data_IF_019594321266
#
_entry.id   IF_019594321266
#
_cell.length_a   1.000
_cell.length_b   1.000
_cell.length_c   1.000
_cell.angle_alpha   90.00
_cell.angle_beta   90.00
_cell.angle_gamma   90.00
#
_symmetry.space_group_name_H-M   'P 1'
#
loop_
_entity.id
_entity.type
_entity.pdbx_description
1 polymer ?
#
# COMPACT_ATOMS: atom_id res chain seq x y z
N UNK A 1 -57.90 41.37 1.18
CA UNK A 1 -56.81 41.67 2.17
C UNK A 1 -55.98 39.82 2.16
N UNK A 2 -55.38 39.84 1.34
CA UNK A 2 -54.47 38.36 0.89
C UNK A 2 -53.20 38.27 1.91
N UNK A 3 -53.29 37.94 2.78
CA UNK A 3 -52.10 37.58 3.84
C UNK A 3 -51.18 36.40 3.61
N UNK A 4 -49.93 37.06 2.86
CA UNK A 4 -48.86 35.78 2.53
C UNK A 4 -48.10 35.53 3.80
N UNK A 5 -48.42 34.44 4.23
CA UNK A 5 -47.44 33.41 5.25
C UNK A 5 -45.87 33.75 4.64
N UNK A 6 -44.97 33.73 4.92
CA UNK A 6 -43.22 33.68 4.53
C UNK A 6 -43.40 31.80 5.02
N UNK A 7 -43.34 30.98 3.89
CA UNK A 7 -42.72 29.83 4.74
C UNK A 7 -41.43 30.07 4.51
N UNK A 8 -40.72 30.24 5.72
CA UNK A 8 -38.73 30.35 5.84
C UNK A 8 -38.73 28.69 5.74
N UNK A 9 -37.96 28.13 5.42
CA UNK A 9 -37.37 27.14 4.23
C UNK A 9 -36.12 27.38 4.99
N UNK A 10 -35.98 26.82 6.48
CA UNK A 10 -35.13 26.59 7.01
C UNK A 10 -33.98 25.45 6.13
N UNK A 11 -33.19 26.01 5.50
CA UNK A 11 -31.68 24.77 4.85
C UNK A 11 -31.49 24.80 6.32
N UNK A 12 -31.33 23.46 6.76
CA UNK A 12 -30.64 22.69 7.44
C UNK A 12 -29.18 22.60 6.88
N UNK A 13 -28.55 23.60 7.07
CA UNK A 13 -26.56 23.31 7.00
C UNK A 13 -26.38 22.21 8.29
N UNK A 14 -26.38 20.66 7.27
CA UNK A 14 -25.91 19.80 8.17
C UNK A 14 -24.47 20.99 8.45
N UNK A 15 -24.25 20.96 9.57
CA UNK A 15 -22.64 20.79 9.76
C UNK A 15 -21.92 19.26 9.63
N UNK A 16 -21.31 19.38 8.80
CA UNK A 16 -20.36 18.34 8.49
C UNK A 16 -19.08 18.42 10.04
N UNK A 17 -20.08 17.26 11.03
CA UNK A 17 -18.67 16.86 12.00
C UNK A 17 -18.16 15.47 11.40
N UNK A 18 -16.67 15.94 11.43
CA UNK A 18 -15.74 14.35 11.22
C UNK A 18 -17.12 13.09 12.06
N UNK A 19 -16.96 12.18 10.70
CA UNK A 19 -17.94 10.74 11.04
C UNK A 19 -16.87 9.95 11.95
N UNK A 20 -16.96 9.60 13.38
CA UNK A 20 -16.14 8.58 13.65
C UNK A 20 -17.11 7.39 12.97
N UNK A 21 -16.81 7.41 11.41
CA UNK A 21 -17.54 5.37 10.91
C UNK A 21 -16.61 4.49 11.34
N UNK A 22 -17.15 3.78 11.92
CA UNK A 22 -15.64 2.45 11.95
C UNK A 22 -15.83 1.91 10.34
N UNK A 23 -14.79 0.83 10.29
CA UNK A 23 -13.78 0.24 9.48
C UNK A 23 -14.97 -0.63 8.78
N UNK A 24 -15.64 -1.76 9.10
CA UNK A 24 -16.29 -1.86 8.75
C UNK A 24 -17.95 -1.30 8.71
N UNK A 25 -18.71 -2.34 8.28
CA UNK A 25 -20.08 -1.71 7.57
C UNK A 25 -20.95 -1.51 9.24
N UNK A 26 -21.48 0.02 9.05
CA UNK A 26 -22.75 0.14 10.33
C UNK A 26 -23.72 -0.48 9.78
N UNK A 27 -24.95 -0.48 10.51
CA UNK A 27 -26.12 -0.73 10.62
C UNK A 27 -27.20 -0.18 9.04
N UNK A 28 -27.06 1.14 9.23
CA UNK A 28 -27.58 2.29 8.34
C UNK A 28 -26.90 1.82 6.83
N UNK A 29 -25.14 1.94 6.95
CA UNK A 29 -24.55 1.24 5.49
C UNK A 29 -24.99 -0.19 4.78
N UNK A 30 -25.11 -0.86 6.06
CA UNK A 30 -25.87 -2.03 5.21
C UNK A 30 -27.17 -2.10 4.36
N UNK A 31 -27.79 -1.08 4.52
CA UNK A 31 -29.16 -1.08 4.20
C UNK A 31 -28.60 -0.22 2.49
N UNK A 32 -27.67 0.39 2.44
CA UNK A 32 -27.10 0.89 1.24
C UNK A 32 -25.80 0.25 0.38
N UNK A 33 -26.16 -0.78 0.63
CA UNK A 33 -25.08 -1.63 -0.10
C UNK A 33 -25.27 -1.33 -1.77
N UNK A 34 -26.02 -0.90 -2.20
CA UNK A 34 -26.92 -0.81 -3.40
C UNK A 34 -26.76 0.58 -4.16
N UNK A 35 -25.73 1.13 -2.75
CA UNK A 35 -24.84 2.70 -3.69
C UNK A 35 -23.44 2.24 -3.95
N UNK A 36 -23.05 1.14 -3.79
CA UNK A 36 -21.77 1.08 -4.06
C UNK A 36 -21.39 0.99 -5.65
N UNK A 37 -20.13 1.86 -6.34
CA UNK A 37 -20.17 1.70 -7.85
C UNK A 37 -21.11 2.40 -8.49
N UNK A 38 -22.15 3.01 -7.94
CA UNK A 38 -22.93 3.88 -8.77
C UNK A 38 -22.55 5.57 -9.72
N UNK A 39 -21.57 5.90 -8.94
CA UNK A 39 -21.13 7.00 -9.55
C UNK A 39 -19.40 6.90 -9.62
N UNK A 40 -18.54 5.81 -10.59
CA UNK A 40 -17.56 5.68 -11.18
C UNK A 40 -16.99 5.76 -12.58
N UNK A 41 -16.24 6.47 -12.59
CA UNK A 41 -15.40 6.60 -13.94
C UNK A 41 -14.76 5.51 -14.26
N UNK A 42 -15.37 4.51 -15.31
CA UNK A 42 -14.47 3.02 -15.52
C UNK A 42 -13.69 3.65 -16.67
N UNK A 43 -12.38 2.97 -16.82
CA UNK A 43 -11.65 3.14 -18.43
C UNK A 43 -10.97 2.21 -18.80
N UNK A 44 -10.72 2.17 -19.81
CA UNK A 44 -9.81 1.04 -20.06
C UNK A 44 -8.92 1.17 -19.03
N UNK A 45 -8.26 -0.12 -19.61
CA UNK A 45 -6.68 -0.85 -18.43
C UNK A 45 -5.58 0.32 -18.82
N UNK A 46 -4.05 0.50 -18.22
CA UNK A 46 -3.06 1.33 -18.78
C UNK A 46 -2.58 0.20 -19.90
N UNK A 47 -2.00 1.07 -21.04
CA UNK A 47 -1.28 1.00 -22.40
C UNK A 47 0.06 -0.11 -21.65
N UNK A 48 0.70 0.68 -20.74
CA UNK A 48 1.79 -0.09 -20.82
C UNK A 48 1.97 -0.27 -18.61
N UNK A 49 2.35 -0.75 -18.09
CA UNK A 49 2.78 -0.92 -16.71
C UNK A 49 4.58 -1.42 -16.85
N UNK A 50 4.93 -0.52 -16.35
CA UNK A 50 6.55 -0.91 -16.06
C UNK A 50 6.76 -1.33 -14.16
N UNK A 51 5.84 -0.87 -13.88
CA UNK A 51 5.88 -1.54 -12.17
C UNK A 51 5.03 -1.31 -11.56
N UNK A 52 4.35 -2.18 -11.09
CA UNK A 52 3.50 -2.38 -9.74
C UNK A 52 4.06 -2.31 -8.28
N UNK A 53 4.18 -0.84 -7.76
CA UNK A 53 4.71 -1.25 -6.31
C UNK A 53 4.54 -2.15 -5.34
N UNK A 54 5.27 -2.05 -4.49
CA UNK A 54 5.18 -3.47 -3.60
C UNK A 54 4.74 -2.71 -2.33
N UNK A 55 4.43 -3.55 -1.16
CA UNK A 55 3.90 -3.39 -0.13
C UNK A 55 5.06 -2.96 0.84
N UNK A 56 6.02 -3.03 0.66
CA UNK A 56 7.96 -2.89 1.54
C UNK A 56 8.13 -1.76 0.22
N UNK A 57 7.65 -1.68 -0.94
CA UNK A 57 8.41 -0.48 -1.19
C UNK A 57 8.87 0.60 -0.71
N UNK A 58 10.07 1.38 -1.31
CA UNK A 58 10.20 2.74 -0.54
C UNK A 58 9.49 3.64 -0.88
N UNK A 59 8.99 4.86 -0.31
CA UNK A 59 7.98 5.90 -0.53
C UNK A 59 8.38 7.46 -0.75
N UNK A 60 7.94 8.36 -1.16
CA UNK A 60 8.00 9.51 -1.45
C UNK A 60 7.22 10.00 -0.33
N UNK A 61 6.58 9.47 0.69
CA UNK A 61 5.98 9.73 1.41
C UNK A 61 4.17 8.92 1.81
N UNK A 62 3.85 9.24 2.75
CA UNK A 62 2.22 9.19 3.21
C UNK A 62 0.88 10.00 3.03
N UNK A 63 -0.48 9.57 2.76
CA UNK A 63 -1.05 10.15 3.15
C UNK A 63 -2.42 10.03 4.00
N UNK A 64 -2.55 10.66 4.48
CA UNK A 64 -3.17 10.68 5.60
C UNK A 64 -4.62 11.38 5.28
N UNK A 65 -5.80 10.97 5.99
CA UNK A 65 -7.17 11.58 5.94
C UNK A 65 -7.88 11.89 7.10
N UNK A 66 -7.55 13.31 7.73
CA UNK A 66 -7.59 14.12 9.07
C UNK A 66 -9.71 13.54 8.96
N UNK A 67 -9.53 12.76 9.67
CA UNK A 67 -11.26 12.45 9.84
C UNK A 67 -11.41 12.36 11.18
N UNK A 68 -10.60 11.30 11.37
CA UNK A 68 -10.61 10.45 13.09
C UNK A 68 -9.18 10.27 13.39
N UNK A 69 -9.57 10.02 15.29
CA UNK A 69 -7.85 10.25 15.90
C UNK A 69 -7.01 10.85 16.03
N UNK A 70 -7.35 12.16 16.16
CA UNK A 70 -6.64 13.10 15.45
C UNK A 70 -5.13 13.05 15.92
N UNK A 71 -4.97 12.34 17.67
CA UNK A 71 -3.78 12.25 18.22
C UNK A 71 -3.24 11.21 17.90
N UNK A 72 -3.28 10.07 17.11
CA UNK A 72 -2.94 9.14 16.49
C UNK A 72 -1.93 9.48 15.25
N UNK A 73 -2.91 10.33 14.75
CA UNK A 73 -2.02 11.10 13.13
C UNK A 73 -1.76 12.04 13.25
N UNK A 74 -1.46 12.67 14.46
CA UNK A 74 -0.40 13.74 14.38
C UNK A 74 0.85 13.17 15.33
N UNK A 75 0.48 11.89 15.61
CA UNK A 75 2.24 11.12 16.25
C UNK A 75 2.45 10.45 14.86
N UNK A 76 1.68 9.79 14.10
CA UNK A 76 2.33 9.47 13.01
C UNK A 76 2.80 10.36 12.13
N UNK A 77 1.72 12.00 11.30
CA UNK A 77 2.52 12.57 10.56
C UNK A 77 3.58 13.04 10.98
N UNK A 78 3.68 13.54 12.29
CA UNK A 78 5.29 13.97 13.29
C UNK A 78 6.34 12.74 12.56
N UNK A 79 6.08 11.68 12.92
CA UNK A 79 7.30 10.79 12.65
C UNK A 79 7.68 10.56 11.35
N UNK A 80 6.93 10.42 10.24
CA UNK A 80 6.80 10.76 8.88
C UNK A 80 7.28 11.92 8.38
N UNK A 81 6.82 12.92 8.80
CA UNK A 81 7.41 14.12 8.58
C UNK A 81 9.08 14.80 8.95
N UNK A 82 9.58 13.92 9.70
CA UNK A 82 11.10 13.37 9.80
C UNK A 82 12.00 13.55 8.58
N UNK A 83 11.41 12.80 7.85
CA UNK A 83 12.21 12.43 6.91
C UNK A 83 11.04 12.74 5.32
N UNK A 84 10.20 12.16 5.50
CA UNK A 84 9.31 12.14 4.15
C UNK A 84 7.93 12.59 4.37
N UNK A 85 7.45 13.25 3.13
CA UNK A 85 6.43 13.94 3.03
C UNK A 85 4.85 13.20 3.37
N UNK A 86 4.62 14.18 4.50
CA UNK A 86 3.56 13.32 4.52
C UNK A 86 1.98 14.34 4.31
N UNK A 87 1.34 13.81 3.21
CA UNK A 87 0.11 14.62 2.82
C UNK A 87 -1.91 14.17 3.93
N UNK A 88 -1.56 15.48 3.84
CA UNK A 88 -3.37 15.06 4.60
C UNK A 88 -4.08 16.18 3.93
N UNK A 89 -4.79 15.41 4.43
CA UNK A 89 -6.38 15.31 3.31
C UNK A 89 -7.33 16.08 4.56
N UNK A 90 -7.71 16.96 3.63
CA UNK A 90 -8.77 18.04 4.69
C UNK A 90 -10.28 17.88 3.70
N UNK A 91 -11.22 18.50 4.45
CA UNK A 91 -12.37 18.75 3.74
C UNK A 91 -12.28 20.18 3.28
N UNK A 92 -11.73 21.10 3.65
CA UNK A 92 -11.82 22.53 3.94
C UNK A 92 -10.83 23.34 4.03
N UNK A 93 -10.49 24.60 3.28
CA UNK A 93 -9.65 25.19 3.85
C UNK A 93 -9.93 25.61 5.77
N UNK A 94 -10.98 25.76 6.15
CA UNK A 94 -11.33 25.82 7.67
C UNK A 94 -10.31 24.65 8.47
N UNK A 95 -10.76 23.86 7.96
CA UNK A 95 -10.11 22.47 8.40
C UNK A 95 -9.04 22.51 8.40
N UNK A 96 -8.11 22.53 7.33
CA UNK A 96 -7.02 23.03 6.95
C UNK A 96 -6.25 23.43 7.81
N UNK A 97 -7.04 25.11 7.92
CA UNK A 97 -6.03 25.88 9.54
C UNK A 97 -6.18 25.48 10.88
N UNK A 98 -7.05 24.93 10.93
CA UNK A 98 -7.12 23.72 12.06
C UNK A 98 -6.53 23.12 12.34
N UNK A 99 -5.83 22.03 11.65
CA UNK A 99 -5.00 20.96 11.53
C UNK A 99 -3.67 22.26 11.57
N UNK A 100 -3.37 22.02 10.48
CA UNK A 100 -1.95 22.87 10.91
C UNK A 100 -1.41 24.01 12.24
N UNK A 101 -2.69 23.79 12.54
CA UNK A 101 -2.49 25.18 13.97
C UNK A 101 -1.66 23.52 15.32
N UNK A 102 -2.50 22.41 15.26
CA UNK A 102 -2.65 20.83 15.88
C UNK A 102 -0.91 20.47 15.20
N UNK A 103 -0.62 20.37 14.06
CA UNK A 103 0.43 20.20 13.92
C UNK A 103 1.52 20.87 14.26
N UNK A 104 1.16 22.54 14.10
CA UNK A 104 2.48 22.73 14.55
C UNK A 104 2.82 23.06 16.20
N UNK A 105 1.55 22.78 16.76
CA UNK A 105 1.55 22.74 18.72
C UNK A 105 2.70 21.19 19.02
N UNK A 106 1.94 20.29 18.27
CA UNK A 106 2.50 19.22 18.65
C UNK A 106 4.42 19.23 17.95
N UNK A 107 4.84 20.19 17.23
CA UNK A 107 6.24 20.53 16.80
C UNK A 107 6.54 19.64 15.65
N UNK A 108 5.25 19.23 15.12
CA UNK A 108 5.39 18.41 13.60
C UNK A 108 6.77 19.32 12.79
N UNK A 109 7.53 18.84 11.95
CA UNK A 109 8.49 19.54 10.76
C UNK A 109 6.97 19.94 9.75
N UNK A 110 6.74 21.30 9.80
CA UNK A 110 5.79 21.71 8.63
C UNK A 110 6.11 21.96 7.40
N UNK A 111 7.35 21.72 6.90
CA UNK A 111 8.25 21.54 5.86
C UNK A 111 8.05 20.57 4.86
N UNK A 112 7.96 19.40 5.49
CA UNK A 112 7.46 17.88 5.04
C UNK A 112 5.71 17.77 4.78
N UNK A 113 4.90 18.41 5.38
CA UNK A 113 3.01 18.42 5.42
C UNK A 113 2.78 19.44 4.23
N UNK A 114 1.93 18.41 3.65
CA UNK A 114 1.53 18.93 2.21
C UNK A 114 -0.41 19.34 2.72
N UNK A 115 -0.93 19.74 2.49
CA UNK A 115 -2.37 19.85 2.52
C UNK A 115 -3.22 19.61 1.10
N UNK A 116 -4.36 18.45 1.40
CA UNK A 116 -4.97 18.52 0.24
C UNK A 116 -6.88 18.39 0.75
N UNK A 117 -6.98 19.47 0.03
CA UNK A 117 -8.34 20.02 0.42
C UNK A 117 -9.48 19.25 -0.86
N UNK A 118 -9.68 18.22 -0.04
CA UNK A 118 -10.25 16.97 -0.70
C UNK A 118 -11.47 16.52 0.41
N UNK A 119 -12.59 16.65 0.05
CA UNK A 119 -13.80 16.27 1.02
C UNK A 119 -13.56 15.02 1.33
N UNK A 120 -13.90 14.05 2.38
CA UNK A 120 -13.97 12.56 2.59
C UNK A 120 -14.72 11.95 3.51
N UNK A 121 -15.26 11.23 4.06
CA UNK A 121 -16.24 10.14 4.47
C UNK A 121 -15.46 9.45 5.89
N UNK A 122 -14.36 9.09 5.83
CA UNK A 122 -14.29 8.41 6.69
C UNK A 122 -12.05 8.19 7.13
N UNK A 123 -11.82 8.17 7.65
CA UNK A 123 -10.36 7.81 8.20
C UNK A 123 -9.51 6.62 7.41
N UNK A 124 -10.22 6.14 7.08
CA UNK A 124 -9.95 4.47 6.47
C UNK A 124 -9.03 4.74 5.29
N UNK A 125 -8.01 5.82 4.49
CA UNK A 125 -7.55 5.93 3.24
C UNK A 125 -7.27 4.67 2.96
N UNK A 126 -6.13 3.93 3.99
CA UNK A 126 -6.00 2.34 3.17
C UNK A 126 -7.03 2.24 2.12
N UNK A 127 -7.90 1.99 2.81
CA UNK A 127 -9.29 1.09 2.04
C UNK A 127 -9.55 1.53 0.51
N UNK A 128 -9.59 3.04 0.75
CA UNK A 128 -10.33 3.68 -0.61
C UNK A 128 -9.35 4.53 -1.10
N UNK A 129 -8.09 4.81 -0.56
CA UNK A 129 -6.92 5.31 -1.04
C UNK A 129 -6.69 5.02 -2.71
N UNK A 130 -5.71 5.70 -3.64
CA UNK A 130 -5.24 5.81 -4.67
C UNK A 130 -4.15 4.11 -4.76
N UNK A 131 -4.45 3.27 -5.02
CA UNK A 131 -3.18 2.21 -6.11
C UNK A 131 -2.54 2.95 -7.21
N UNK A 132 -1.33 2.77 -7.07
CA UNK A 132 -0.49 2.82 -7.91
C UNK A 132 0.39 2.05 -8.63
N UNK A 133 0.76 2.27 -10.12
CA UNK A 133 1.06 1.83 -11.03
C UNK A 133 2.85 3.00 -11.16
N UNK A 134 3.93 2.16 -11.79
CA UNK A 134 4.39 2.99 -12.69
C UNK A 134 4.44 2.73 -14.35
N UNK A 135 4.22 3.41 -15.09
CA UNK A 135 4.41 3.76 -16.45
C UNK A 135 5.74 4.08 -17.13
N UNK A 136 5.55 4.25 -18.41
CA UNK A 136 7.17 4.42 -19.03
C UNK A 136 7.67 5.86 -18.66
N UNK A 137 8.69 6.35 -18.82
CA UNK A 137 9.46 7.09 -18.21
C UNK A 137 9.21 7.50 -17.12
N UNK A 138 9.11 6.41 -16.00
CA UNK A 138 9.46 6.68 -14.96
C UNK A 138 8.10 7.18 -13.88
N UNK A 139 7.04 7.87 -14.83
CA UNK A 139 5.96 8.21 -14.28
C UNK A 139 4.79 7.67 -13.11
N UNK A 140 4.70 7.56 -12.04
CA UNK A 140 3.21 7.40 -11.53
C UNK A 140 1.51 7.53 -12.22
N UNK A 141 1.05 6.52 -11.87
CA UNK A 141 -0.36 6.43 -12.38
C UNK A 141 -1.17 6.04 -11.14
N UNK A 142 -2.18 6.45 -10.89
CA UNK A 142 -3.45 5.80 -10.24
C UNK A 142 -4.17 4.39 -10.48
N UNK A 143 -3.98 4.06 -10.26
CA UNK A 143 -5.48 2.94 -10.69
C UNK A 143 -6.71 3.00 -8.73
N UNK A 144 -7.95 3.09 -9.52
CA UNK A 144 -9.15 3.49 -8.87
C UNK A 144 -9.83 1.84 -8.72
N UNK A 145 -9.96 1.73 -6.96
CA UNK A 145 -11.08 0.50 -7.10
C UNK A 145 -12.31 0.70 -6.70
N UNK A 146 -13.61 0.26 -7.09
CA UNK A 146 -14.67 0.80 -6.71
C UNK A 146 -14.23 0.31 -4.72
N UNK A 147 -14.87 0.95 -4.16
CA UNK A 147 -14.80 1.40 -2.40
C UNK A 147 -15.96 0.11 -2.23
N UNK A 148 -15.64 -0.56 -1.09
CA UNK A 148 -16.66 -1.83 -0.87
C UNK A 148 -17.47 -0.70 0.73
N UNK A 149 -17.79 0.14 0.67
CA UNK A 149 -18.70 0.84 1.44
C UNK A 149 -19.63 2.01 0.70
N UNK A 150 -20.69 2.37 0.85
CA UNK A 150 -21.65 2.86 0.54
C UNK A 150 -21.12 4.85 1.04
N UNK A 151 -19.88 4.99 0.93
CA UNK A 151 -18.98 6.30 1.36
C UNK A 151 -18.69 7.04 0.12
N UNK A 152 -19.52 7.52 -0.82
CA UNK A 152 -19.29 8.73 -2.12
C UNK A 152 -17.66 9.10 -2.02
N UNK A 153 -17.46 9.87 -1.13
CA UNK A 153 -16.34 10.58 -0.77
C UNK A 153 -15.21 10.29 -1.00
N UNK A 154 -15.12 9.05 -0.09
CA UNK A 154 -14.12 7.91 -0.01
C UNK A 154 -13.88 7.68 -1.23
N UNK A 155 -14.98 6.61 -2.08
CA UNK A 155 -14.93 5.89 -3.28
C UNK A 155 -14.61 7.31 -4.67
N UNK A 156 -14.64 8.77 -4.25
CA UNK A 156 -14.41 9.82 -5.34
C UNK A 156 -12.55 10.14 -4.76
N UNK A 157 -12.07 9.71 -3.85
CA UNK A 157 -10.80 10.40 -3.84
C UNK A 157 -10.10 10.11 -4.76
N UNK A 158 -9.68 8.84 -5.52
CA UNK A 158 -8.54 8.92 -6.00
C UNK A 158 -8.73 9.83 -7.34
N UNK A 159 -9.15 9.98 -8.14
CA UNK A 159 -9.91 10.69 -9.00
C UNK A 159 -9.42 11.87 -9.25
N UNK A 160 -9.88 12.40 -7.63
CA UNK A 160 -9.07 13.51 -6.97
C UNK A 160 -7.75 13.78 -7.02
N UNK A 161 -6.97 12.52 -6.47
CA UNK A 161 -6.22 12.66 -6.19
C UNK A 161 -5.35 12.69 -7.27
N UNK A 162 -5.31 12.17 -8.57
CA UNK A 162 -4.99 11.71 -9.91
C UNK A 162 -4.94 13.54 -10.70
N UNK A 163 -6.11 14.20 -10.29
CA UNK A 163 -5.87 15.52 -10.93
C UNK A 163 -5.04 16.65 -9.86
N UNK A 164 -4.89 16.38 -8.59
CA UNK A 164 -4.06 16.67 -7.67
C UNK A 164 -2.83 16.39 -7.72
N UNK A 165 -2.25 15.30 -8.00
CA UNK A 165 -0.96 15.28 -8.61
C UNK A 165 -0.59 15.81 -9.99
N UNK A 166 -1.67 15.52 -11.18
CA UNK A 166 -1.61 15.74 -12.46
C UNK A 166 -0.78 14.25 -12.90
N UNK A 167 -1.54 13.43 -12.90
CA UNK A 167 -0.97 12.25 -12.97
C UNK A 167 -2.19 11.35 -14.02
N UNK A 168 -1.85 10.29 -14.46
CA UNK A 168 -2.73 9.13 -15.15
C UNK A 168 -3.97 8.42 -14.57
N UNK A 169 -4.91 8.50 -14.47
CA UNK A 169 -6.05 7.47 -13.99
C UNK A 169 -6.48 6.71 -14.70
N UNK A 170 -6.97 5.40 -13.90
CA UNK A 170 -7.22 4.76 -14.28
C UNK A 170 -8.45 3.93 -13.65
N UNK A 171 -9.53 4.44 -14.40
CA UNK A 171 -10.95 3.24 -12.77
C UNK A 171 -10.93 1.55 -13.01
N UNK A 172 -10.60 1.16 -12.41
CA UNK A 172 -10.52 -0.49 -12.38
C UNK A 172 -12.69 -0.68 -11.90
N UNK A 173 -12.93 -1.13 -12.47
CA UNK A 173 -14.66 -1.93 -12.16
C UNK A 173 -14.86 -3.47 -10.89
N UNK A 174 -13.64 -3.28 -10.40
CA UNK A 174 -13.54 -4.64 -9.63
C UNK A 174 -13.78 -3.71 -7.77
N UNK A 175 -14.84 -4.35 -7.06
CA UNK A 175 -15.28 -3.68 -6.01
C UNK A 175 -13.45 -4.87 -5.05
N UNK A 176 -13.50 -3.80 -4.16
CA UNK A 176 -12.01 -4.07 -3.33
C UNK A 176 -12.22 -3.00 -2.46
N UNK A 177 -11.37 -3.46 -1.19
CA UNK A 177 -10.85 -2.32 -0.17
C UNK A 177 -9.42 -3.07 0.05
N UNK A 178 -8.28 -1.63 -0.24
CA UNK A 178 -6.78 -2.37 -0.18
C UNK A 178 -6.41 -2.69 1.00
N UNK A 179 -6.99 -2.35 2.04
CA UNK A 179 -6.42 -3.48 3.08
C UNK A 179 -6.82 -4.67 2.98
N UNK A 180 -7.66 -5.26 2.36
CA UNK A 180 -7.54 -6.66 1.58
C UNK A 180 -6.47 -7.02 0.43
N UNK A 181 -5.78 -5.84 -0.01
CA UNK A 181 -4.66 -6.46 -0.76
C UNK A 181 -2.89 -6.22 -0.30
N UNK A 182 -2.24 -6.86 -0.58
CA UNK A 182 -0.52 -7.29 -0.52
C UNK A 182 0.00 -7.40 -1.48
N UNK A 183 0.83 -6.47 -2.62
CA UNK A 183 1.17 -6.56 -3.71
C UNK A 183 2.96 -6.75 -3.08
N UNK A 184 3.47 -7.77 -3.81
CA UNK A 184 4.91 -8.24 -3.57
C UNK A 184 5.98 -7.08 -4.67
N UNK A 185 5.21 -6.46 -5.23
CA UNK A 185 6.16 -6.02 -6.85
C UNK A 185 6.42 -6.67 -7.71
N UNK A 186 6.42 -8.34 -7.40
CA UNK A 186 7.13 -9.32 -8.21
C UNK A 186 6.27 -9.81 -9.00
N UNK A 187 4.44 -9.52 -9.44
CA UNK A 187 3.49 -9.67 -10.13
C UNK A 187 2.63 -10.65 -9.49
N UNK A 188 2.52 -11.07 -8.21
CA UNK A 188 1.49 -11.22 -7.34
C UNK A 188 1.22 -10.35 -6.32
N UNK A 189 -0.22 -10.84 -5.96
CA UNK A 189 -1.15 -10.25 -5.16
C UNK A 189 -1.70 -10.94 -4.10
N UNK A 190 -1.70 -10.93 -2.77
CA UNK A 190 -2.22 -11.66 -1.78
C UNK A 190 -3.24 -11.24 -0.92
N UNK A 191 -4.74 -11.74 -1.23
CA UNK A 191 -5.74 -11.37 -1.12
C UNK A 191 -6.63 -12.12 0.12
N UNK A 192 -7.53 -11.88 0.71
CA UNK A 192 -8.85 -12.94 1.64
C UNK A 192 -9.84 -13.13 0.47
N UNK A 193 -10.15 -14.17 1.17
CA UNK A 193 -11.77 -14.65 0.35
C UNK A 193 -13.13 -13.92 0.83
N UNK A 194 -12.52 -12.73 1.60
CA UNK A 194 -13.87 -12.15 2.01
C UNK A 194 -14.14 -11.09 0.91
N UNK A 195 -13.10 -10.72 -0.42
CA UNK A 195 -13.32 -9.96 -1.74
C UNK A 195 -14.95 -11.21 -2.38
N UNK A 196 -15.06 -11.99 -2.13
CA UNK A 196 -16.09 -12.84 -2.39
C UNK A 196 -17.45 -13.31 -1.78
N UNK A 197 -17.73 -12.12 -0.77
CA UNK A 197 -18.85 -11.98 0.54
C UNK A 197 -19.44 -10.61 0.17
N UNK A 198 -20.56 -10.70 -0.06
CA UNK A 198 -21.52 -9.47 -0.39
C UNK A 198 -22.05 -9.26 0.38
N UNK A 199 -21.92 -9.54 1.95
CA UNK A 199 -22.53 -9.32 2.98
C UNK A 199 -21.90 -8.41 4.07
N UNK A 200 -19.95 -8.42 2.85
CA UNK A 200 -19.29 -7.13 3.20
C UNK A 200 -19.03 -6.40 2.35
N UNK A 201 -20.58 -6.25 1.62
CA UNK A 201 -20.37 -4.89 0.32
C UNK A 201 -19.39 -5.49 -0.64
N UNK A 202 -18.97 -6.68 -0.50
CA UNK A 202 -18.27 -7.06 -2.35
C UNK A 202 -19.06 -7.82 -3.14
N UNK A 203 -18.39 -8.23 -4.00
CA UNK A 203 -18.79 -8.85 -5.34
C UNK A 203 -19.22 -10.31 -5.03
N UNK A 204 -20.10 -11.29 -4.52
CA UNK A 204 -20.08 -12.75 -4.30
C UNK A 204 -20.84 -13.03 -6.00
N UNK A 205 -20.20 -12.46 -7.08
CA UNK A 205 -20.70 -13.11 -7.85
C UNK A 205 -19.23 -12.79 -9.20
N UNK A 206 -17.91 -12.49 -8.26
CA UNK A 206 -16.65 -12.65 -9.26
C UNK A 206 -16.20 -13.71 -8.93
N UNK A 207 -15.79 -14.47 -10.40
CA UNK A 207 -15.19 -15.26 -10.08
C UNK A 207 -13.17 -15.47 -10.13
N UNK A 208 -12.26 -16.36 -9.75
CA UNK A 208 -10.98 -16.52 -9.65
C UNK A 208 -10.58 -15.81 -11.24
N UNK A 209 -10.66 -16.21 -11.76
CA UNK A 209 -10.39 -16.03 -13.48
C UNK A 209 -10.67 -14.41 -13.37
N UNK A 210 -11.63 -13.85 -12.91
CA UNK A 210 -12.04 -12.67 -13.29
C UNK A 210 -11.02 -11.19 -13.12
N UNK A 211 -10.88 -11.97 -11.24
CA UNK A 211 -10.42 -11.61 -10.31
C UNK A 211 -8.61 -11.06 -11.00
N UNK A 212 -8.01 -12.45 -11.29
CA UNK A 212 -6.52 -12.67 -12.39
C UNK A 212 -6.57 -11.36 -13.15
N UNK A 213 -7.59 -11.67 -14.46
CA UNK A 213 -7.50 -11.08 -14.84
C UNK A 213 -7.95 -9.27 -15.16
N UNK A 214 -8.43 -8.88 -13.88
CA UNK A 214 -8.62 -7.63 -13.55
C UNK A 214 -7.04 -7.02 -13.02
N UNK A 215 -6.45 -8.00 -11.90
CA UNK A 215 -4.99 -7.91 -11.64
C UNK A 215 -4.00 -7.72 -12.69
N UNK A 216 -4.04 -8.70 -13.71
CA UNK A 216 -3.66 -8.51 -14.78
C UNK A 216 -3.63 -7.69 -15.90
N UNK A 217 -4.80 -7.27 -16.00
CA UNK A 217 -5.09 -5.82 -16.99
C UNK A 217 -4.17 -4.62 -16.55
N UNK A 218 -4.52 -4.42 -15.08
CA UNK A 218 -4.46 -2.85 -14.55
C UNK A 218 -3.37 -2.63 -13.40
N UNK A 219 -2.94 -4.11 -13.17
CA UNK A 219 -1.69 -3.97 -12.71
C UNK A 219 -0.41 -4.65 -12.82
N UNK A 220 -0.49 -5.09 -13.87
CA UNK A 220 0.51 -6.61 -14.18
C UNK A 220 0.83 -7.67 -13.58
N UNK A 221 -0.48 -8.05 -12.60
CA UNK A 221 -0.42 -8.56 -11.92
C UNK A 221 -0.18 -10.16 -12.37
N UNK A 222 0.12 -10.90 -12.45
CA UNK A 222 -0.34 -12.48 -13.31
C UNK A 222 -0.51 -13.45 -11.99
N UNK A 223 -0.64 -13.64 -11.10
CA UNK A 223 -0.43 -14.65 -9.71
C UNK A 223 -1.67 -13.72 -8.38
N UNK A 224 -2.78 -14.05 -8.46
CA UNK A 224 -3.61 -14.16 -7.12
C UNK A 224 -3.36 -15.01 -5.92
N UNK A 225 -3.15 -14.83 -4.84
CA UNK A 225 -3.26 -15.70 -3.85
C UNK A 225 -4.43 -15.44 -2.48
N UNK A 226 -5.73 -15.93 -3.26
CA UNK A 226 -6.35 -15.97 -2.12
C UNK A 226 -6.33 -17.25 -1.22
N UNK A 227 -6.55 -16.49 0.52
CA UNK A 227 -6.25 -16.75 1.91
C UNK A 227 -7.65 -16.99 2.57
N UNK A 228 -8.13 -18.14 3.50
CA UNK A 228 -8.74 -17.56 4.41
C UNK A 228 -8.88 -16.05 5.15
N UNK A 229 -9.82 -15.39 5.49
CA UNK A 229 -10.06 -14.15 6.37
C UNK A 229 -10.45 -14.93 7.71
N UNK A 230 -9.93 -14.12 8.99
CA UNK A 230 -9.94 -14.13 10.31
C UNK A 230 -11.75 -14.24 10.53
N UNK A 231 -12.03 -14.54 11.61
CA UNK A 231 -13.55 -14.51 11.95
C UNK A 231 -13.63 -13.11 12.93
N UNK A 232 -14.35 -12.35 12.94
CA UNK A 232 -14.97 -11.30 14.06
C UNK A 232 -13.56 -10.41 14.05
N UNK A 233 -12.45 -10.06 13.19
CA UNK A 233 -11.89 -9.05 13.17
C UNK A 233 -12.52 -7.85 12.63
N UNK A 234 -13.94 -7.77 12.03
CA UNK A 234 -14.59 -7.08 11.58
C UNK A 234 -14.57 -6.67 10.32
N UNK A 235 -13.45 -6.79 9.56
CA UNK A 235 -13.26 -6.82 8.00
C UNK A 235 -12.76 -7.82 7.46
N UNK A 236 -13.13 -8.57 7.38
CA UNK A 236 -12.03 -9.35 6.65
C UNK A 236 -10.49 -9.75 5.97
N UNK A 237 -10.46 -8.49 6.00
CA UNK A 237 -8.89 -8.01 5.15
C UNK A 237 -7.95 -8.85 5.69
N UNK A 238 -6.74 -8.73 4.43
CA UNK A 238 -5.66 -9.61 4.69
C UNK A 238 -4.70 -8.87 5.45
N UNK A 239 -4.32 -7.52 5.58
CA UNK A 239 -3.48 -6.43 5.97
C UNK A 239 -3.81 -6.32 8.11
N UNK A 240 -4.72 -7.80 8.47
CA UNK A 240 -5.40 -7.89 9.89
C UNK A 240 -4.16 -9.22 10.45
N UNK A 241 -3.66 -9.24 9.37
CA UNK A 241 -2.90 -10.73 9.84
C UNK A 241 -1.73 -11.40 9.06
N UNK A 242 -1.70 -10.40 7.93
CA UNK A 242 -0.44 -10.91 7.13
C UNK A 242 -0.09 -9.98 6.55
N UNK A 243 1.39 -9.88 6.12
CA UNK A 243 2.65 -8.72 5.77
C UNK A 243 3.46 -9.04 5.10
N UNK A 244 3.36 -8.03 3.81
CA UNK A 244 4.89 -8.85 3.06
C UNK A 244 5.89 -7.77 3.50
N UNK A 245 7.32 -8.11 3.81
CA UNK A 245 8.25 -7.30 4.49
C UNK A 245 9.58 -7.23 3.68
N UNK A 246 9.52 -8.21 2.59
CA UNK A 246 10.19 -7.71 1.66
C UNK A 246 9.60 -9.03 -0.03
N UNK A 247 10.44 -9.14 -0.56
CA UNK A 247 10.04 -9.97 -2.17
C UNK A 247 9.81 -11.24 -1.65
N UNK A 248 10.20 -12.39 -0.77
CA UNK A 248 10.11 -13.80 -0.59
C UNK A 248 9.67 -13.41 1.58
N UNK A 249 9.79 -12.78 2.08
CA UNK A 249 8.98 -12.95 3.59
C UNK A 249 7.91 -12.17 4.18
N UNK A 250 7.08 -13.47 4.39
CA UNK A 250 5.94 -12.84 4.61
C UNK A 250 5.61 -13.62 5.99
N UNK A 251 5.30 -11.94 6.80
CA UNK A 251 4.40 -12.37 8.37
C UNK A 251 3.16 -12.74 8.40
N UNK A 252 2.76 -14.01 9.06
CA UNK A 252 1.12 -14.56 9.62
C UNK A 252 1.48 -14.42 10.78
N UNK A 253 0.62 -13.76 11.37
CA UNK A 253 0.03 -13.66 12.59
C UNK A 253 -0.11 -15.40 13.35
N UNK A 254 0.23 -15.21 14.35
CA UNK A 254 0.16 -16.51 15.30
C UNK A 254 -0.68 -16.55 17.16
N UNK A 255 -1.70 -17.01 17.14
CA UNK A 255 -1.63 -17.20 18.50
C UNK A 255 -1.49 -18.12 19.37
N UNK A 256 -0.98 -17.66 21.10
CA UNK A 256 -0.20 -18.68 21.41
C UNK A 256 -1.17 -20.21 21.75
N UNK A 257 -2.83 -20.14 21.74
CA UNK A 257 -3.27 -21.47 21.60
C UNK A 257 -4.41 -20.94 20.72
N UNK A 258 -5.30 -22.56 20.58
CA UNK A 258 -6.65 -22.17 20.40
C UNK A 258 -8.15 -21.63 21.15
N UNK A 259 -7.44 -21.29 22.55
CA UNK A 259 -8.88 -20.17 22.89
C UNK A 259 -8.09 -18.97 23.16
N UNK A 260 -6.52 -18.28 22.61
CA UNK A 260 -6.44 -16.85 22.29
C UNK A 260 -7.31 -15.90 21.81
N UNK A 261 -7.15 -16.10 20.64
CA UNK A 261 -8.06 -15.94 19.82
C UNK A 261 -9.64 -16.12 19.37
N UNK A 262 -10.43 -15.49 18.99
CA UNK A 262 -11.89 -15.85 18.30
C UNK A 262 -11.78 -16.98 17.93
N UNK A 263 -12.57 -17.84 18.59
CA UNK A 263 -13.09 -19.30 18.08
C UNK A 263 -12.70 -19.81 16.20
N UNK A 264 -11.49 -20.37 16.15
CA UNK A 264 -11.18 -20.77 14.89
C UNK A 264 -10.32 -20.42 14.44
N UNK A 265 -9.81 -18.77 14.75
CA UNK A 265 -8.54 -17.98 14.25
C UNK A 265 -7.39 -18.34 14.60
N UNK A 266 -7.36 -19.47 15.31
CA UNK A 266 -5.75 -19.98 15.75
C UNK A 266 -5.80 -20.74 14.66
N UNK A 267 -7.00 -21.60 14.34
CA UNK A 267 -6.63 -22.84 12.86
C UNK A 267 -6.29 -22.04 11.65
N UNK A 268 -7.10 -20.44 11.50
CA UNK A 268 -6.80 -19.67 10.18
C UNK A 268 -5.14 -19.31 9.95
N UNK A 269 -5.14 -18.78 11.38
CA UNK A 269 -3.67 -18.26 11.05
C UNK A 269 -2.73 -19.07 11.14
N UNK A 270 -3.19 -20.66 11.05
CA UNK A 270 -1.79 -21.61 10.80
C UNK A 270 -2.20 -22.49 9.70
N UNK A 271 -3.01 -22.27 8.97
CA UNK A 271 -3.97 -22.38 7.53
C UNK A 271 -3.22 -22.13 7.29
N UNK A 272 -3.27 -20.27 6.91
CA UNK A 272 -2.52 -19.23 6.12
C UNK A 272 -1.42 -19.40 6.56
N UNK A 273 -0.54 -19.67 7.26
CA UNK A 273 1.04 -19.72 7.85
C UNK A 273 1.29 -20.89 6.24
N UNK A 274 0.67 -22.21 6.43
CA UNK A 274 1.23 -23.56 5.46
C UNK A 274 1.05 -22.96 4.65
N UNK A 275 -0.38 -22.85 3.95
CA UNK A 275 -0.75 -22.23 2.82
C UNK A 275 0.17 -21.50 1.84
N UNK A 276 0.96 -20.02 2.48
CA UNK A 276 1.85 -19.26 1.84
C UNK A 276 3.33 -19.53 2.00
N UNK A 277 3.44 -20.48 3.08
CA UNK A 277 4.75 -21.75 3.40
C UNK A 277 4.81 -22.65 2.05
N UNK A 278 3.54 -22.82 0.77
CA UNK A 278 3.99 -23.58 -0.56
C UNK A 278 2.86 -23.28 -1.52
N UNK A 279 3.62 -21.59 -1.27
CA UNK A 279 3.59 -20.45 -2.16
C UNK A 279 4.78 -19.96 -3.06
N UNK A 280 5.01 -19.32 -3.82
CA UNK A 280 5.92 -18.69 -4.40
C UNK A 280 5.15 -16.99 -4.72
N UNK A 281 5.78 -15.99 -4.17
CA UNK A 281 5.94 -14.52 -5.37
C UNK A 281 5.51 -15.03 -6.60
N UNK A 282 5.25 -13.65 -7.24
CA UNK A 282 5.62 -13.07 -8.71
C UNK A 282 6.11 -13.84 -9.41
N UNK A 283 7.44 -13.93 -9.05
CA UNK A 283 8.79 -14.26 -9.52
C UNK A 283 9.14 -15.67 -9.62
N UNK A 284 8.47 -16.71 -8.67
CA UNK A 284 8.57 -18.25 -8.78
C UNK A 284 9.32 -18.35 -7.79
N UNK A 285 9.60 -17.25 -6.23
CA UNK A 285 10.65 -17.82 -5.51
C UNK A 285 9.77 -18.07 -4.30
N UNK A 286 10.13 -19.40 -3.75
CA UNK A 286 9.20 -19.75 -2.62
C UNK A 286 9.10 -18.10 -1.26
N UNK A 287 7.87 -18.13 -0.72
CA UNK A 287 8.04 -17.59 -0.09
C UNK A 287 8.63 -18.09 1.74
N UNK A 288 9.04 -17.34 2.21
CA UNK A 288 9.66 -17.34 3.84
C UNK A 288 8.83 -16.76 5.00
N UNK A 289 8.11 -17.57 5.63
CA UNK A 289 7.03 -17.49 6.58
C UNK A 289 7.61 -16.89 7.91
N UNK A 290 7.60 -15.86 8.43
CA UNK A 290 7.69 -15.23 9.79
C UNK A 290 6.18 -15.46 10.81
N UNK A 291 6.57 -16.02 12.14
CA UNK A 291 5.53 -16.17 12.67
C UNK A 291 5.15 -14.92 13.73
N UNK A 292 4.15 -13.76 14.02
CA UNK A 292 4.05 -12.64 14.47
C UNK A 292 3.13 -13.12 15.72
N UNK A 293 3.58 -12.46 16.86
CA UNK A 293 2.22 -12.95 17.87
C UNK A 293 0.98 -12.37 17.97
N UNK A 294 -0.05 -12.63 18.21
CA UNK A 294 -0.97 -11.83 17.56
C UNK A 294 -1.91 -11.63 19.66
N UNK A 295 -1.79 -10.53 20.40
CA UNK A 295 -2.38 -10.42 21.11
C UNK A 295 -3.75 -10.85 21.37
N UNK A 296 -4.17 -11.88 23.09
CA UNK A 296 -5.59 -12.38 23.02
C UNK A 296 -6.57 -11.39 22.63
N UNK A 297 -7.93 -12.33 22.09
CA UNK A 297 -8.94 -12.05 21.60
C UNK A 297 -9.26 -10.99 22.77
N UNK A 298 -10.41 -9.70 22.84
CA UNK A 298 -10.97 -9.30 24.61
C UNK A 298 -11.84 -8.60 24.00
N UNK A 299 -13.14 -8.94 24.94
CA UNK A 299 -14.26 -7.72 24.70
C UNK A 299 -15.10 -7.44 23.52
N UNK A 300 -14.85 -8.43 22.27
CA UNK A 300 -15.11 -8.32 20.82
C UNK A 300 -13.96 -7.99 19.95
N UNK A 301 -12.77 -7.40 20.29
CA UNK A 301 -11.82 -6.87 19.80
C UNK A 301 -10.59 -7.95 19.80
N UNK A 302 -9.96 -7.59 17.90
CA UNK A 302 -9.34 -8.83 17.66
C UNK A 302 -7.99 -7.46 17.38
N UNK A 303 -6.94 -8.16 18.55
CA UNK A 303 -5.93 -6.97 18.34
C UNK A 303 -4.71 -7.45 17.58
N UNK A 304 -4.03 -6.50 16.88
CA UNK A 304 -2.45 -7.17 16.07
C UNK A 304 -1.74 -5.98 15.44
N UNK A 305 -0.44 -6.59 15.85
CA UNK A 305 0.61 -5.93 15.90
C UNK A 305 0.94 -5.82 14.04
N UNK A 306 0.45 -6.93 13.15
CA UNK A 306 0.47 -6.82 11.73
C UNK A 306 0.12 -5.27 10.98
N UNK A 307 -0.99 -4.81 11.60
CA UNK A 307 -1.33 -4.17 10.97
C UNK A 307 -0.54 -2.56 11.03
N UNK A 308 0.78 -2.52 11.16
CA UNK A 308 1.68 -1.85 10.78
C UNK A 308 2.22 -0.79 9.51
N UNK A 309 2.88 -0.28 9.19
CA UNK A 309 2.96 0.23 8.06
C UNK A 309 4.62 0.43 7.94
N UNK A 310 5.57 0.05 6.40
CA UNK A 310 6.58 0.63 6.51
C UNK A 310 7.12 2.12 5.81
N UNK A 311 7.31 2.62 6.25
CA UNK A 311 8.07 3.69 5.97
C UNK A 311 9.41 4.00 5.66
N UNK A 312 10.11 3.93 4.71
CA UNK A 312 11.50 3.71 4.43
C UNK A 312 12.18 2.91 4.99
N UNK A 313 13.14 3.34 5.93
CA UNK A 313 13.83 2.77 7.18
C UNK A 313 13.23 2.60 8.09
N UNK A 314 11.85 3.20 8.52
CA UNK A 314 11.03 2.85 9.26
C UNK A 314 10.01 1.82 9.56
N UNK A 315 9.69 1.12 10.29
CA UNK A 315 8.07 -0.23 10.40
C UNK A 315 7.06 0.94 12.02
N UNK A 316 6.07 1.28 11.57
CA UNK A 316 5.07 1.97 12.49
C UNK A 316 4.77 1.20 13.05
N UNK A 317 4.80 0.04 13.73
CA UNK A 317 3.71 -1.13 14.80
C UNK A 317 2.85 -0.13 15.73
N UNK A 318 1.33 -0.58 15.27
CA UNK A 318 0.28 -0.70 16.64
C UNK A 318 0.47 -1.11 17.76
N UNK A 319 0.86 -0.70 19.02
CA UNK A 319 1.04 -0.76 20.57
C UNK A 319 0.01 -1.27 21.36
N UNK A 320 -0.55 -1.43 22.50
CA UNK A 320 -1.47 -2.07 23.07
C UNK A 320 -1.13 -1.90 24.49
N UNK A 321 0.13 -1.95 24.98
CA UNK A 321 0.68 -2.27 26.75
C UNK A 321 0.80 -3.71 26.81
N UNK A 322 0.48 -4.48 26.11
CA UNK A 322 0.44 -6.08 26.57
C UNK A 322 1.70 -6.20 26.78
N UNK A 323 2.31 -7.50 28.02
CA UNK A 323 3.67 -8.02 28.25
C UNK A 323 3.20 -9.49 28.20
N UNK A 324 2.45 -9.58 27.71
CA UNK A 324 2.79 -11.22 28.49
C UNK A 324 4.28 -12.04 27.74
N UNK A 325 4.18 -13.25 28.06
CA UNK A 325 5.35 -14.24 27.76
C UNK A 325 5.03 -14.33 25.96
N UNK A 326 3.57 -14.49 25.74
CA UNK A 326 3.59 -14.79 24.13
C UNK A 326 3.56 -13.28 23.42
N UNK A 327 2.52 -12.33 23.59
CA UNK A 327 2.37 -10.90 23.20
C UNK A 327 3.29 -10.12 24.16
N UNK A 328 4.04 -9.17 23.96
CA UNK A 328 5.04 -8.38 24.57
C UNK A 328 5.19 -7.10 23.38
N UNK A 329 5.21 -5.92 23.51
CA UNK A 329 4.68 -4.43 22.88
C UNK A 329 6.68 -5.19 22.26
N UNK A 330 7.29 -4.46 23.72
CA UNK A 330 9.01 -4.59 23.08
C UNK A 330 9.57 -5.86 22.58
N UNK A 331 8.89 -6.82 22.33
CA UNK A 331 9.71 -7.81 22.12
C UNK A 331 9.30 -8.43 20.47
N UNK A 332 8.26 -7.69 20.22
CA UNK A 332 7.43 -7.47 18.86
C UNK A 332 8.35 -6.37 18.12
N UNK A 333 8.68 -5.45 18.56
CA UNK A 333 9.70 -4.25 17.72
C UNK A 333 10.85 -4.58 17.82
N UNK A 334 11.07 -5.64 18.61
CA UNK A 334 12.43 -6.38 18.09
C UNK A 334 12.33 -7.22 17.29
N UNK A 335 11.31 -8.23 17.30
CA UNK A 335 11.19 -8.98 16.17
C UNK A 335 11.13 -8.41 14.38
N UNK A 336 10.42 -7.14 14.93
CA UNK A 336 10.66 -6.10 13.18
C UNK A 336 12.04 -5.99 12.76
N UNK A 337 12.64 -5.65 14.30
CA UNK A 337 13.83 -5.18 13.58
C UNK A 337 15.23 -6.19 13.01
N UNK A 338 14.79 -7.24 13.81
CA UNK A 338 15.30 -9.08 13.22
C UNK A 338 14.96 -9.48 12.21
N UNK A 339 14.17 -9.37 11.40
CA UNK A 339 13.01 -9.79 9.98
C UNK A 339 13.34 -8.71 9.52
N UNK A 340 13.66 -7.05 9.54
CA UNK A 340 13.74 -6.54 8.64
C UNK A 340 15.05 -5.43 8.99
N UNK A 341 16.49 -5.88 8.70
CA UNK A 341 17.43 -5.45 9.34
C UNK A 341 18.01 -3.96 8.35
N UNK A 342 17.80 -3.19 9.29
CA UNK A 342 18.19 -1.59 9.31
C UNK A 342 16.96 -0.51 9.36
N UNK A 343 15.78 -1.07 9.79
CA UNK A 343 14.56 -0.63 10.27
C UNK A 343 14.52 -0.25 10.97
N UNK A 344 13.99 0.22 11.42
CA UNK A 344 13.98 0.83 12.89
C UNK A 344 12.35 0.30 13.17
N UNK A 345 12.08 0.22 14.01
CA UNK A 345 10.70 -0.58 14.82
C UNK A 345 10.23 0.40 15.77
N UNK A 346 8.98 1.48 15.57
CA UNK A 346 8.46 2.78 16.18
C UNK A 346 7.36 2.33 16.80
N UNK A 347 6.56 2.07 18.07
CA UNK A 347 5.46 1.92 18.68
C UNK A 347 4.42 3.14 18.60
N UNK A 348 3.18 2.88 18.14
CA UNK A 348 2.44 3.77 18.36
C UNK A 348 0.79 3.14 19.22
N UNK A 349 1.03 3.89 20.37
CA UNK A 349 -0.49 3.07 21.14
C UNK A 349 -2.04 3.16 20.27
N UNK A 350 -2.43 2.22 20.05
CA UNK A 350 -3.41 2.03 19.24
C UNK A 350 -4.62 1.94 19.97
N UNK A 351 -4.47 2.01 21.47
CA UNK A 351 -6.06 1.28 22.57
C UNK A 351 -7.20 2.02 21.58
N UNK A 352 -6.78 3.52 20.88
CA UNK A 352 -8.21 4.41 21.12
C UNK A 352 -8.99 3.74 19.25
N UNK A 353 -8.26 3.21 18.40
CA UNK A 353 -8.65 3.27 17.06
C UNK A 353 -8.98 1.76 17.11
N UNK A 354 -8.34 0.24 17.62
CA UNK A 354 -8.59 -0.93 17.43
C UNK A 354 -9.96 -1.50 17.65
N UNK A 355 -10.71 -0.83 18.55
CA UNK A 355 -11.94 -1.02 18.79
C UNK A 355 -12.86 -0.59 17.23
N UNK A 356 -12.63 -0.13 16.44
CA UNK A 356 -12.77 0.30 15.56
C UNK A 356 -12.32 -0.75 13.90
N UNK A 357 -11.64 -2.31 14.15
CA UNK A 357 -11.27 -2.94 13.52
C UNK A 357 -10.16 -2.57 12.53
N UNK A 358 -9.55 -1.33 12.92
CA UNK A 358 -8.09 -0.97 12.47
C UNK A 358 -7.00 -0.51 13.57
N UNK A 359 -6.24 -0.62 12.88
CA UNK A 359 -4.85 0.10 13.31
C UNK A 359 -4.13 0.95 12.03
N UNK A 360 -2.82 1.15 12.47
CA UNK A 360 -2.04 2.35 11.83
C UNK A 360 -2.30 2.20 10.52
N UNK A 361 -2.12 0.63 9.89
CA UNK A 361 -1.54 0.51 8.20
C UNK A 361 -3.01 0.94 7.82
N UNK A 362 -4.28 0.77 8.17
CA UNK A 362 -5.63 0.96 7.73
C UNK A 362 -6.02 2.43 7.57
N UNK A 363 -5.01 3.44 8.28
CA UNK A 363 -5.36 4.96 8.48
C UNK A 363 -3.85 5.98 7.13
N UNK A 364 -3.44 4.93 6.68
CA UNK A 364 -2.47 5.84 5.78
C UNK A 364 -2.27 5.06 4.28
N UNK A 365 -1.69 5.66 3.69
CA UNK A 365 -1.77 5.31 2.05
C UNK A 365 -0.51 5.16 1.45
N UNK A 366 0.24 4.60 1.30
CA UNK A 366 1.50 4.97 0.66
C UNK A 366 1.56 5.73 -1.02
N UNK A 367 2.89 6.49 -1.14
CA UNK A 367 2.80 6.84 -2.48
C UNK A 367 4.53 6.44 -2.36
N UNK A 368 4.32 5.83 -3.44
CA UNK A 368 5.41 5.19 -3.97
C UNK A 368 6.38 5.94 -4.20
N UNK A 369 7.88 5.97 -4.12
CA UNK A 369 9.18 6.38 -4.81
C UNK A 369 9.18 6.02 -6.02
N UNK A 370 9.52 6.80 -6.86
CA UNK A 370 9.73 6.35 -8.14
C UNK A 370 10.99 5.80 -7.88
N UNK A 371 11.22 4.55 -8.71
CA UNK A 371 12.54 3.55 -9.11
C UNK A 371 13.45 4.51 -9.39
N UNK A 372 14.58 4.72 -8.72
CA UNK A 372 15.87 5.53 -9.16
C UNK A 372 16.40 5.34 -10.09
N UNK A 373 15.84 6.39 -11.31
CA UNK A 373 16.56 6.53 -12.26
C UNK A 373 18.31 6.41 -11.82
N UNK A 374 18.90 5.09 -11.58
CA UNK A 374 20.04 5.06 -12.29
C UNK A 374 20.53 5.71 -13.04
N UNK A 375 21.11 7.11 -13.03
CA UNK A 375 21.92 7.42 -14.37
C UNK A 375 23.00 6.99 -14.74
N UNK A 376 22.53 6.02 -15.39
CA UNK A 376 23.98 5.03 -15.74
C UNK A 376 24.62 6.29 -16.43
N UNK A 377 26.14 6.09 -16.13
CA UNK A 377 26.76 7.97 -16.69
C UNK A 377 26.81 7.57 -17.92
N UNK A 378 26.88 9.42 -18.03
CA UNK A 378 27.22 9.73 -19.18
C UNK A 378 28.20 8.88 -20.52
N UNK A 379 28.66 7.98 -19.86
CA UNK A 379 29.80 7.35 -20.70
C UNK A 379 29.54 6.15 -21.36
N UNK A 380 28.73 6.04 -22.67
CA UNK A 380 28.22 5.01 -23.54
C UNK A 380 29.68 3.96 -23.40
N UNK A 381 29.41 2.89 -22.83
CA UNK A 381 30.90 1.75 -23.41
C UNK A 381 31.35 1.65 -21.74
N UNK A 382 31.23 2.24 -20.75
CA UNK A 382 31.57 1.99 -19.48
C UNK A 382 30.88 0.98 -18.46
N UNK A 383 30.89 -0.06 -18.62
CA UNK A 383 30.22 -1.08 -18.76
C UNK A 383 30.28 -0.77 -17.00
N UNK A 384 31.34 -1.22 -16.21
CA UNK A 384 31.42 -1.04 -14.96
C UNK A 384 31.59 0.14 -14.11
N UNK A 385 31.63 1.12 -14.91
CA UNK A 385 30.73 2.55 -14.24
C UNK A 385 32.11 3.35 -13.50
N UNK A 386 33.90 3.01 -13.50
CA UNK A 386 34.41 3.34 -13.59
C UNK A 386 34.82 4.71 -13.70
N UNK A 387 34.55 5.18 -15.16
CA UNK A 387 34.58 6.13 -15.77
C UNK A 387 35.51 6.15 -16.97
N UNK A 388 35.67 5.13 -17.08
CA UNK A 388 37.21 4.71 -18.35
C UNK A 388 36.37 3.28 -19.12
N UNK A 389 35.77 3.77 -20.38
CA UNK A 389 36.15 3.23 -21.45
C UNK A 389 37.45 2.06 -21.44
N UNK A 390 37.66 1.26 -21.08
CA UNK A 390 38.89 0.41 -21.35
C UNK A 390 38.72 -0.98 -21.77
N UNK A 391 39.36 -2.47 -21.30
CA UNK A 391 39.36 -3.66 -21.51
C UNK A 391 38.45 -4.44 -20.77
N UNK A 392 38.42 -3.76 -19.46
CA UNK A 392 37.44 -4.17 -18.55
C UNK A 392 36.25 -4.28 -19.04
N UNK A 393 35.29 -3.31 -19.54
CA UNK A 393 34.33 -3.21 -19.97
C UNK A 393 34.37 -4.17 -21.00
N UNK A 394 35.16 -3.91 -21.68
CA UNK A 394 34.52 -5.01 -23.24
C UNK A 394 34.77 -6.73 -22.53
N UNK A 395 35.69 -6.87 -21.70
CA UNK A 395 35.09 -8.29 -20.64
C UNK A 395 34.11 -8.70 -19.86
N UNK A 396 33.42 -7.75 -19.47
CA UNK A 396 32.23 -7.60 -18.74
C UNK A 396 30.87 -7.45 -19.46
N UNK A 397 30.78 -7.08 -20.99
CA UNK A 397 30.37 -6.63 -21.75
C UNK A 397 30.30 -8.31 -22.80
N UNK A 398 31.44 -8.79 -22.37
CA UNK A 398 31.25 -9.97 -23.11
C UNK A 398 30.96 -11.28 -22.01
N UNK A 399 31.30 -11.37 -21.12
CA UNK A 399 30.64 -12.13 -20.06
C UNK A 399 28.99 -12.49 -20.10
N UNK A 400 28.14 -10.22 -20.12
CA UNK A 400 27.02 -10.42 -19.91
C UNK A 400 26.33 -10.60 -21.40
N UNK A 401 26.87 -10.49 -22.75
CA UNK A 401 26.03 -11.04 -23.44
C UNK A 401 26.31 -13.02 -23.70
N UNK A 402 27.54 -13.19 -22.78
CA UNK A 402 27.89 -15.23 -23.10
C UNK A 402 26.55 -15.34 -21.81
N UNK A 403 25.99 -14.66 -21.27
CA UNK A 403 25.21 -15.11 -19.76
C UNK A 403 26.24 -15.38 -18.59
N UNK A 404 27.78 -15.17 -18.36
CA UNK A 404 28.28 -15.96 -17.81
C UNK A 404 27.92 -15.29 -16.51
N UNK A 405 27.43 -13.83 -16.00
CA UNK A 405 26.91 -12.80 -15.34
C UNK A 405 25.54 -11.93 -15.08
N UNK A 406 25.10 -12.20 -14.67
CA UNK A 406 23.59 -11.52 -14.27
C UNK A 406 23.74 -10.09 -14.85
N UNK A 407 22.76 -9.58 -15.74
CA UNK A 407 22.98 -8.30 -16.13
C UNK A 407 22.36 -7.22 -15.06
N UNK A 408 23.06 -5.95 -14.98
CA UNK A 408 22.41 -4.53 -14.25
C UNK A 408 21.80 -3.94 -14.85
N UNK A 409 21.57 -3.06 -14.80
CA UNK A 409 20.19 -1.88 -15.49
C UNK A 409 20.95 -0.95 -16.30
N UNK A 410 22.46 -0.65 -15.41
CA UNK A 410 23.06 0.04 -16.24
C UNK A 410 24.05 -0.04 -17.12
N UNK A 411 25.03 -1.46 -17.04
CA UNK A 411 25.70 -2.42 -18.16
C UNK A 411 24.70 -2.69 -19.07
N UNK A 412 23.15 -3.13 -19.39
CA UNK A 412 22.83 -3.13 -20.26
C UNK A 412 22.42 -1.73 -20.83
N UNK A 413 21.87 -0.39 -20.33
CA UNK A 413 21.78 1.12 -20.82
C UNK A 413 23.08 1.21 -21.56
N UNK A 414 24.82 1.18 -20.41
CA UNK A 414 25.66 1.44 -21.25
C UNK A 414 26.62 0.07 -22.12
N UNK A 415 25.93 -0.85 -22.05
CA UNK A 415 26.55 -1.85 -22.96
C UNK A 415 26.33 -2.05 -24.67
N UNK A 416 24.59 -1.05 -24.51
CA UNK A 416 24.01 -0.95 -25.69
C UNK A 416 24.71 0.12 -26.40
N UNK A 417 26.41 -0.17 -26.80
CA UNK A 417 26.88 1.06 -27.55
C UNK A 417 26.28 0.95 -29.01
N UNK A 418 25.91 -0.32 -29.94
CA UNK A 418 24.86 0.08 -31.01
C UNK A 418 23.52 -0.10 -31.04
N UNK A 419 23.06 0.79 -30.42
CA UNK A 419 21.61 1.34 -30.01
C UNK A 419 20.38 0.59 -30.51
N UNK A 420 20.23 -0.83 -30.20
CA UNK A 420 19.50 -1.86 -30.33
C UNK A 420 18.56 -2.67 -29.52
N UNK A 421 18.71 -2.00 -27.81
CA UNK A 421 17.48 -2.70 -27.34
C UNK A 421 17.60 -3.95 -26.51
N UNK A 422 19.14 -4.80 -26.78
CA UNK A 422 20.08 -5.51 -26.93
C UNK A 422 21.10 -5.55 -26.73
N UNK A 423 21.74 -6.58 -25.46
CA UNK A 423 22.84 -7.17 -25.34
C UNK A 423 23.61 -7.75 -26.59
N UNK A 424 24.44 -7.53 -27.43
CA UNK A 424 24.80 -8.61 -28.57
C UNK A 424 26.69 -8.47 -28.88
N UNK A 425 26.63 -9.77 -29.33
CA UNK A 425 28.11 -9.60 -29.74
C UNK A 425 28.65 -8.54 -30.85
N UNK A 426 27.75 -7.79 -31.73
CA UNK A 426 27.81 -6.49 -31.85
C UNK A 426 28.21 -5.50 -31.27
N UNK A 427 27.71 -5.29 -30.17
CA UNK A 427 28.10 -4.44 -29.21
C UNK A 427 29.57 -4.70 -28.59
N UNK A 428 29.76 -5.54 -28.27
CA UNK A 428 31.32 -6.10 -28.39
C UNK A 428 31.76 -5.64 -29.17
N UNK A 429 31.56 -6.06 -30.19
CA UNK A 429 32.72 -5.41 -31.44
C UNK A 429 32.93 -4.02 -31.65
N UNK A 430 31.68 -3.38 -31.56
CA UNK A 430 31.81 -2.03 -31.24
C UNK A 430 32.89 -1.06 -30.49
N UNK A 431 32.73 -2.09 -29.18
CA UNK A 431 33.34 -1.48 -27.81
C UNK A 431 34.56 -1.91 -27.85
N UNK A 432 35.08 -2.59 -28.55
CA UNK A 432 36.43 -3.31 -29.28
C UNK A 432 37.31 -2.35 -29.84
N UNK A 433 36.47 -2.01 -30.95
CA UNK A 433 37.20 -0.86 -32.09
C UNK A 433 36.78 0.70 -31.74
N UNK A 434 36.09 1.05 -30.21
CA UNK A 434 36.06 1.93 -30.01
C UNK A 434 37.72 2.05 -28.87
N UNK A 435 37.88 0.63 -27.87
CA UNK A 435 38.62 1.11 -27.03
C UNK A 435 40.46 0.85 -27.52
N UNK A 436 40.51 0.51 -29.21
CA UNK A 436 41.51 -0.14 -30.00
C UNK A 436 41.55 1.44 -30.76
N UNK A 437 40.80 2.31 -30.53
CA UNK A 437 41.10 3.78 -31.46
C UNK A 437 40.97 3.67 -33.44
N UNK A 438 39.94 2.86 -33.55
CA UNK A 438 39.33 2.75 -34.76
C UNK A 438 37.84 3.10 -35.50
#
# INVERSE_FOLDING_TARGET
MRVYIPIIISIFSAHLCSQNLPRNLTVEEQSRLHEIGISRTITDPPDSIVYTPAEFDSVAGIIFAWEAYSTLLTELIKEVAEEDTAWVVVDNTSEENSVSNTLSNAEVNMDRVVFQVIPTNSVWIRDYGPWWIIEPENSRAIIDLVYNRPRPLDDAYPESAAEYFGINYYGLGLIEAGGNMLLDGQGSVIVSNVIFDGSQGFDPTLTQDQLEQYFLDYFGVHKVIVTPHLINDGTGHIDMFVKLINDTTVIVGEYENQSAGFSGNYDICNQVANQLANETNGAGRPFNIVRMPMPPYNNGITYTYINSLIVNKKVLVPIYGFSTEFANDDSVLALYETIMPGVEAVGFDCNQIIPANGAIHCIAMKVPALPETIACGNLMGDVNLDGRINIYDILILADLVAGVIEPELCSMELGDVAPSGDLTNFDVTQLVLFVMGF
#
